data_IF_796866149807
#
_entry.id   IF_796866149807
#
_cell.length_a   1.000
_cell.length_b   1.000
_cell.length_c   1.000
_cell.angle_alpha   90.00
_cell.angle_beta   90.00
_cell.angle_gamma   90.00
#
_symmetry.space_group_name_H-M   'P 1'
#
loop_
_entity.id
_entity.type
_entity.pdbx_description
1 polymer ?
#
# COMPACT_ATOMS: atom_id res chain seq x y z
N UNK A 1 28.84 15.89 26.43
CA UNK A 1 28.73 16.48 25.16
C UNK A 1 27.78 16.95 24.68
N UNK A 2 27.32 18.02 24.70
CA UNK A 2 25.91 18.83 24.77
C UNK A 2 25.35 18.40 23.48
N UNK A 3 24.08 18.03 24.27
CA UNK A 3 22.70 17.26 23.08
C UNK A 3 22.48 18.26 21.69
N UNK A 4 22.53 19.00 22.00
CA UNK A 4 22.43 20.61 20.94
C UNK A 4 23.56 20.40 19.98
N UNK A 5 24.76 20.30 20.49
CA UNK A 5 25.64 20.47 19.42
C UNK A 5 25.69 18.78 19.06
N UNK A 6 25.26 18.26 19.41
CA UNK A 6 24.98 16.60 18.21
C UNK A 6 24.08 16.70 17.73
N UNK A 7 22.86 17.42 17.71
CA UNK A 7 21.87 18.22 16.95
C UNK A 7 22.19 19.17 15.98
N UNK A 8 22.80 19.61 16.18
CA UNK A 8 23.54 20.77 15.25
C UNK A 8 24.10 20.06 14.04
N UNK A 9 25.47 19.17 14.22
CA UNK A 9 26.17 18.20 13.78
C UNK A 9 25.33 17.21 12.72
N UNK A 10 24.11 17.20 13.41
CA UNK A 10 23.18 15.60 12.91
C UNK A 10 22.41 16.99 11.63
N UNK A 11 21.96 18.21 11.79
CA UNK A 11 21.88 19.26 10.64
C UNK A 11 22.44 19.45 9.50
N UNK A 12 23.72 19.89 10.13
CA UNK A 12 25.13 20.18 9.27
C UNK A 12 25.50 18.87 8.35
N UNK A 13 25.34 17.79 9.06
CA UNK A 13 25.24 16.23 8.08
C UNK A 13 24.17 15.64 7.08
N UNK A 14 22.62 16.50 7.42
CA UNK A 14 21.59 16.68 6.78
C UNK A 14 21.71 17.39 5.64
N UNK A 15 22.08 18.36 5.91
CA UNK A 15 22.75 19.66 4.95
C UNK A 15 23.91 18.74 3.60
N UNK A 16 24.63 18.41 4.37
CA UNK A 16 25.96 17.90 3.26
C UNK A 16 25.29 16.42 2.38
N UNK A 17 24.36 15.56 2.98
CA UNK A 17 23.72 14.61 2.43
C UNK A 17 23.07 14.93 1.04
N UNK A 18 22.10 15.89 1.53
CA UNK A 18 21.01 16.91 0.57
C UNK A 18 21.74 17.43 -0.41
N UNK A 19 23.09 18.08 -0.83
CA UNK A 19 23.81 18.61 -1.39
C UNK A 19 24.46 17.89 -2.48
N UNK A 20 24.89 16.52 -1.58
CA UNK A 20 25.20 15.74 -3.12
C UNK A 20 24.27 14.68 -3.56
N UNK A 21 23.02 14.65 -3.21
CA UNK A 21 22.13 14.16 -3.94
C UNK A 21 21.79 15.42 -5.00
N UNK A 22 21.74 16.39 -4.30
CA UNK A 22 21.17 16.98 -5.72
C UNK A 22 22.02 17.32 -6.86
N UNK A 23 23.90 16.96 -6.39
CA UNK A 23 24.80 16.88 -7.42
C UNK A 23 24.63 15.83 -8.01
N UNK A 24 24.05 14.32 -7.72
CA UNK A 24 24.43 13.66 -8.60
C UNK A 24 22.65 13.57 -9.62
N UNK A 25 21.61 14.20 -8.99
CA UNK A 25 20.87 14.65 -9.88
C UNK A 25 20.70 15.45 -11.15
N UNK A 26 21.83 16.55 -10.41
CA UNK A 26 22.22 17.56 -11.44
C UNK A 26 22.90 16.65 -12.87
N UNK A 27 24.07 15.91 -12.22
CA UNK A 27 24.53 15.49 -13.19
C UNK A 27 24.37 14.34 -14.04
N UNK A 28 23.26 13.34 -13.52
CA UNK A 28 22.48 12.44 -13.89
C UNK A 28 21.94 13.10 -15.49
N UNK A 29 21.34 14.54 -14.84
CA UNK A 29 20.44 15.53 -15.84
C UNK A 29 21.54 16.03 -17.26
N UNK A 30 22.77 16.01 -16.73
CA UNK A 30 23.54 16.39 -18.05
C UNK A 30 23.52 15.70 -19.43
N UNK A 31 22.79 15.93 -20.45
CA UNK A 31 23.35 15.54 -21.38
C UNK A 31 24.68 14.99 -22.01
N UNK A 32 25.09 14.16 -22.52
CA UNK A 32 26.57 13.72 -23.16
C UNK A 32 26.94 14.13 -24.59
N UNK A 33 28.25 14.87 -24.42
CA UNK A 33 28.68 15.67 -25.55
C UNK A 33 29.91 15.65 -25.61
N UNK A 34 30.81 16.10 -27.04
CA UNK A 34 31.87 15.70 -27.11
C UNK A 34 32.78 16.48 -26.07
N UNK A 35 32.58 16.99 -25.20
CA UNK A 35 33.66 17.46 -23.66
C UNK A 35 33.24 16.76 -22.29
N UNK A 36 31.77 16.22 -22.65
CA UNK A 36 31.54 15.10 -21.70
C UNK A 36 30.82 13.84 -21.58
N UNK A 37 32.04 13.10 -22.68
CA UNK A 37 31.78 11.62 -22.55
C UNK A 37 30.94 10.64 -21.59
N UNK A 38 30.38 9.23 -22.30
CA UNK A 38 29.78 8.47 -20.88
C UNK A 38 30.45 7.64 -19.77
N UNK A 39 31.94 8.00 -20.40
CA UNK A 39 33.03 7.06 -19.03
C UNK A 39 33.03 8.74 -17.98
N UNK A 40 33.48 9.54 -18.39
CA UNK A 40 33.48 10.49 -17.44
C UNK A 40 32.27 10.73 -16.62
N UNK A 41 31.10 10.35 -17.25
CA UNK A 41 29.86 10.75 -16.86
C UNK A 41 29.68 9.83 -15.32
N UNK A 42 30.16 8.64 -15.68
CA UNK A 42 30.09 7.30 -15.00
C UNK A 42 30.88 7.49 -13.55
N UNK A 43 32.21 8.16 -13.91
CA UNK A 43 33.32 8.17 -13.01
C UNK A 43 32.86 9.31 -12.08
N UNK A 44 31.88 10.53 -12.44
CA UNK A 44 31.98 11.35 -11.41
C UNK A 44 30.87 10.70 -10.67
N UNK A 45 29.66 9.88 -11.09
CA UNK A 45 28.16 9.73 -10.74
C UNK A 45 29.05 7.91 -9.39
N UNK A 46 29.73 7.13 -9.81
CA UNK A 46 30.60 6.41 -9.15
C UNK A 46 31.60 7.59 -7.75
N UNK A 47 31.75 8.53 -8.23
CA UNK A 47 32.61 9.19 -7.03
C UNK A 47 31.71 9.78 -6.22
N UNK A 48 30.50 10.26 -6.74
CA UNK A 48 29.58 11.08 -6.29
C UNK A 48 28.31 9.52 -4.80
N UNK A 49 28.41 8.56 -5.54
CA UNK A 49 27.70 7.77 -4.91
C UNK A 49 28.50 7.12 -3.68
N UNK A 50 29.74 6.92 -4.02
CA UNK A 50 30.85 6.82 -2.75
C UNK A 50 31.01 8.06 -1.46
N UNK A 51 30.86 9.48 -1.86
CA UNK A 51 30.73 10.49 -1.22
C UNK A 51 29.00 10.15 -0.51
N UNK A 52 28.07 10.12 -0.86
CA UNK A 52 27.00 10.02 -0.74
C UNK A 52 26.40 8.76 0.48
N UNK A 53 26.99 7.57 0.62
CA UNK A 53 27.48 6.16 0.65
C UNK A 53 28.36 6.75 2.02
N UNK A 54 29.48 7.30 2.34
CA UNK A 54 30.04 7.94 3.84
C UNK A 54 29.30 8.61 4.39
N UNK A 55 28.81 9.98 4.02
CA UNK A 55 27.77 10.90 4.33
C UNK A 55 26.44 10.28 5.22
N UNK A 56 25.68 9.76 4.30
CA UNK A 56 24.64 8.46 4.72
C UNK A 56 25.50 7.54 6.34
N UNK A 57 26.36 6.82 6.24
CA UNK A 57 26.70 6.18 7.22
C UNK A 57 27.20 7.09 8.30
N UNK A 58 27.88 8.34 8.24
CA UNK A 58 27.96 8.92 9.04
C UNK A 58 27.02 9.75 10.23
N UNK A 59 25.38 9.97 8.88
CA UNK A 59 24.56 10.55 9.65
C UNK A 59 23.76 9.67 10.65
N UNK A 60 23.81 8.53 9.87
CA UNK A 60 23.32 6.94 10.66
C UNK A 60 23.78 7.05 12.07
N UNK A 61 25.53 6.91 12.26
CA UNK A 61 26.16 7.18 13.63
C UNK A 61 25.47 8.39 14.24
N UNK A 62 25.58 9.36 14.01
CA UNK A 62 25.16 10.55 14.24
C UNK A 62 23.39 11.16 15.05
N UNK A 63 22.65 10.03 14.34
CA UNK A 63 21.10 10.03 15.03
C UNK A 63 21.71 8.71 16.46
N UNK A 64 22.05 7.58 16.13
CA UNK A 64 22.40 6.41 16.89
C UNK A 64 22.95 7.31 18.26
N UNK A 65 24.21 8.28 18.10
CA UNK A 65 24.58 8.73 19.24
C UNK A 65 23.53 10.10 19.83
N UNK A 66 22.87 10.61 19.29
CA UNK A 66 22.15 11.26 19.75
C UNK A 66 20.95 10.47 20.72
N UNK A 67 20.42 9.85 19.99
CA UNK A 67 19.05 8.70 20.49
C UNK A 67 20.14 8.18 22.20
N UNK A 68 21.29 7.90 21.73
CA UNK A 68 22.06 7.29 23.16
C UNK A 68 22.12 8.36 24.30
N UNK A 69 22.67 9.50 24.36
CA UNK A 69 22.33 10.47 24.68
C UNK A 69 20.98 11.38 25.41
N UNK A 70 20.21 10.96 24.39
CA UNK A 70 18.73 11.13 25.12
C UNK A 70 18.43 10.54 25.80
N UNK A 71 18.61 8.99 25.42
CA UNK A 71 18.40 7.62 26.69
C UNK A 71 18.97 7.60 28.11
N UNK A 72 20.41 8.17 27.34
CA UNK A 72 20.90 8.75 28.78
C UNK A 72 20.56 9.60 29.73
N UNK A 73 19.91 10.77 29.26
CA UNK A 73 19.66 11.57 29.82
C UNK A 73 17.91 11.57 30.33
N UNK A 74 17.18 10.24 29.75
CA UNK A 74 16.07 9.66 30.33
C UNK A 74 16.42 9.02 31.23
N UNK A 75 16.88 8.07 31.28
CA UNK A 75 17.85 7.20 32.41
C UNK A 75 18.18 8.24 33.55
N UNK A 76 18.88 9.24 33.60
CA UNK A 76 19.53 9.70 34.80
C UNK A 76 18.16 10.41 35.20
N UNK A 77 17.00 11.19 34.29
CA UNK A 77 16.24 11.68 35.24
C UNK A 77 15.20 10.56 35.71
N UNK A 78 15.31 9.20 34.94
CA UNK A 78 14.39 8.45 35.97
C UNK A 78 14.92 7.85 37.32
N UNK A 79 16.64 7.57 37.37
CA UNK A 79 17.42 7.70 38.95
C UNK A 79 17.13 8.83 39.16
N UNK A 80 16.96 10.41 39.20
CA UNK A 80 16.59 11.35 39.54
C UNK A 80 15.31 11.11 40.28
N UNK A 81 14.43 10.37 39.56
CA UNK A 81 13.35 10.61 40.38
C UNK A 81 13.11 9.30 41.33
N UNK A 82 13.58 7.85 41.04
CA UNK A 82 13.75 6.85 41.63
C UNK A 82 14.36 7.02 43.06
N UNK A 83 15.16 8.10 43.76
CA UNK A 83 15.64 8.13 44.92
C UNK A 83 14.40 9.03 45.95
N UNK A 84 13.77 9.39 45.10
CA UNK A 84 11.99 9.65 45.45
C UNK A 84 10.87 8.38 45.65
N UNK A 85 11.76 6.98 45.82
CA UNK A 85 10.50 5.30 45.54
C UNK A 85 11.62 4.41 46.04
N UNK A 86 12.40 4.57 47.04
CA UNK A 86 12.17 3.69 48.13
C UNK A 86 11.33 3.07 48.84
N UNK A 87 9.72 3.29 48.40
CA UNK A 87 8.80 3.09 48.77
C UNK A 87 7.48 2.25 47.76
N UNK A 88 7.34 1.03 47.86
CA UNK A 88 5.82 0.21 47.22
C UNK A 88 6.35 0.14 45.74
N UNK A 89 6.32 -1.19 46.14
CA UNK A 89 5.99 -2.22 44.83
C UNK A 89 4.75 -2.59 45.03
N UNK A 90 3.76 -2.87 43.53
CA UNK A 90 3.30 -4.50 43.14
C UNK A 90 3.56 -4.47 41.72
N UNK A 91 3.34 -5.83 41.16
CA UNK A 91 2.80 -6.90 40.00
C UNK A 91 1.86 -6.40 39.50
N UNK A 92 1.80 -6.65 37.86
CA UNK A 92 1.01 -7.39 37.55
C UNK A 92 1.11 -8.10 36.18
N UNK A 93 1.10 -9.21 36.36
CA UNK A 93 1.37 -9.55 34.29
C UNK A 93 0.06 -9.99 33.88
N UNK A 94 0.11 -9.93 32.19
CA UNK A 94 -0.73 -10.04 31.22
C UNK A 94 -0.37 -10.93 30.30
N UNK A 95 -0.74 -12.11 29.79
CA UNK A 95 -0.38 -13.18 29.10
C UNK A 95 -1.12 -13.04 27.76
N UNK A 96 -0.30 -13.03 26.72
CA UNK A 96 -0.74 -12.99 25.19
C UNK A 96 0.13 -14.26 24.67
N UNK A 97 -0.96 -15.36 24.37
CA UNK A 97 -0.56 -16.08 23.00
C UNK A 97 -0.85 -15.60 21.96
N UNK A 98 0.64 -16.25 20.84
CA UNK A 98 0.79 -16.11 19.84
C UNK A 98 0.60 -15.21 18.99
N UNK A 99 1.61 -14.48 18.91
CA UNK A 99 1.57 -13.32 17.54
C UNK A 99 3.30 -13.64 17.33
N UNK A 100 3.55 -14.13 15.59
CA UNK A 100 4.24 -14.29 15.23
C UNK A 100 4.64 -13.21 13.82
N UNK A 101 5.49 -12.50 14.90
CA UNK A 101 6.40 -11.16 13.94
C UNK A 101 7.99 -11.69 13.95
N UNK A 102 8.19 -11.50 12.90
CA UNK A 102 9.49 -11.58 12.46
C UNK A 102 10.73 -10.16 12.66
N UNK A 103 11.10 -10.35 14.10
CA UNK A 103 11.67 -9.71 14.97
C UNK A 103 11.22 -8.06 15.28
N UNK A 104 10.24 -8.74 16.75
CA UNK A 104 10.18 -8.15 18.08
C UNK A 104 11.58 -7.85 18.91
N UNK A 105 12.10 -6.86 19.21
CA UNK A 105 12.52 -6.12 20.19
C UNK A 105 11.57 -5.17 21.14
N UNK A 106 10.65 -6.06 22.24
CA UNK A 106 10.13 -5.38 23.12
C UNK A 106 11.14 -4.85 24.18
N UNK A 107 11.25 -3.74 24.70
CA UNK A 107 11.81 -3.07 25.92
C UNK A 107 10.51 -3.20 26.99
N UNK A 108 10.89 -3.10 28.07
CA UNK A 108 10.21 -3.03 29.09
C UNK A 108 9.65 -1.78 29.54
N UNK A 109 8.36 -1.23 28.48
CA UNK A 109 7.74 0.15 28.78
C UNK A 109 6.42 -0.18 28.31
N UNK A 110 5.52 0.75 28.80
CA UNK A 110 4.02 0.50 28.96
C UNK A 110 3.62 1.14 27.17
N UNK A 111 2.73 -0.13 26.60
CA UNK A 111 2.50 -0.12 25.18
C UNK A 111 1.73 0.43 25.50
N UNK A 112 2.10 2.31 24.34
CA UNK A 112 1.21 3.26 24.52
C UNK A 112 0.63 3.41 23.09
N UNK A 113 -0.98 2.86 23.49
CA UNK A 113 -1.72 2.69 22.29
C UNK A 113 -2.09 3.98 21.14
N UNK A 114 -2.10 5.37 21.76
CA UNK A 114 -2.52 6.18 20.83
C UNK A 114 -1.29 6.57 20.31
N UNK A 115 0.41 6.38 20.64
CA UNK A 115 1.31 6.42 20.13
C UNK A 115 1.30 5.54 18.42
N UNK A 116 0.94 4.21 18.77
CA UNK A 116 0.50 3.22 17.83
C UNK A 116 -0.71 3.63 17.16
N UNK A 117 -1.41 4.14 17.36
CA UNK A 117 -2.92 4.50 16.81
C UNK A 117 -2.53 5.91 15.67
N UNK A 118 -1.67 7.07 16.15
CA UNK A 118 -0.83 7.78 15.70
C UNK A 118 -0.11 7.81 14.66
N UNK A 119 0.19 6.31 14.83
CA UNK A 119 1.15 5.96 13.55
C UNK A 119 0.36 5.16 12.24
N UNK A 120 -0.90 5.21 12.54
CA UNK A 120 -1.67 4.24 11.58
C UNK A 120 -2.57 5.49 11.09
N UNK A 121 -2.61 6.98 11.57
CA UNK A 121 -3.28 7.78 10.73
C UNK A 121 -2.87 8.05 9.48
N UNK A 122 -4.00 8.11 8.56
CA UNK A 122 -4.19 8.78 7.14
C UNK A 122 -3.32 9.93 6.86
N UNK A 123 -3.48 10.21 7.94
CA UNK A 123 -2.38 11.46 7.91
C UNK A 123 -1.46 11.69 7.97
N UNK A 124 -0.43 11.04 8.96
CA UNK A 124 0.66 10.54 9.09
C UNK A 124 1.44 9.68 7.95
N UNK A 125 0.74 8.80 7.14
CA UNK A 125 0.91 8.33 6.13
C UNK A 125 0.97 9.40 4.38
N UNK A 126 0.41 10.48 4.94
CA UNK A 126 0.04 11.00 4.11
C UNK A 126 -0.42 10.88 2.82
N UNK A 127 -1.70 10.31 3.00
CA UNK A 127 -3.20 10.20 2.39
C UNK A 127 -3.53 11.29 2.30
N UNK A 128 -2.85 12.28 1.98
CA UNK A 128 -3.51 13.74 2.01
C UNK A 128 -3.99 14.33 0.61
N UNK A 129 -5.53 14.56 1.22
CA UNK A 129 -5.86 14.86 -0.43
C UNK A 129 -5.61 16.23 -0.69
N UNK A 130 -4.65 16.98 -0.24
CA UNK A 130 -3.95 18.44 -0.49
C UNK A 130 -3.45 18.32 -1.85
N UNK A 131 -2.95 17.23 -2.37
CA UNK A 131 -2.42 17.31 -3.74
C UNK A 131 -3.60 18.68 -4.45
N UNK A 132 -2.96 19.46 -5.63
CA UNK A 132 -4.03 19.72 -6.23
C UNK A 132 -4.75 19.25 -7.21
N UNK A 133 -5.75 18.41 -6.57
CA UNK A 133 -6.76 17.80 -6.68
C UNK A 133 -7.94 19.08 -7.87
N UNK A 134 -7.84 18.25 -8.93
CA UNK A 134 -8.26 18.97 -10.31
C UNK A 134 -10.00 19.30 -9.44
N UNK A 135 -11.11 20.11 -10.18
CA UNK A 135 -12.47 20.21 -9.52
C UNK A 135 -12.77 18.91 -10.03
N UNK A 136 -12.70 18.34 -11.18
CA UNK A 136 -13.18 17.17 -11.77
C UNK A 136 -13.55 16.04 -11.01
N UNK A 137 -11.64 15.24 -10.63
CA UNK A 137 -11.35 15.03 -9.47
C UNK A 137 -12.15 15.03 -7.90
N UNK A 138 -12.45 16.37 -7.50
CA UNK A 138 -13.18 16.73 -6.59
C UNK A 138 -14.50 16.54 -6.71
N UNK A 139 -15.22 16.42 -7.36
CA UNK A 139 -16.73 16.23 -7.97
C UNK A 139 -16.67 14.52 -8.03
N UNK A 140 -15.71 13.68 -8.53
CA UNK A 140 -15.78 12.56 -8.47
C UNK A 140 -15.44 11.94 -6.93
N UNK A 141 -14.92 12.61 -6.46
CA UNK A 141 -14.29 11.93 -4.47
C UNK A 141 -15.93 12.68 -3.99
N UNK A 142 -16.31 13.61 -3.88
CA UNK A 142 -17.24 13.55 -3.60
C UNK A 142 -18.69 12.74 -3.57
N UNK A 143 -18.58 12.54 -4.61
CA UNK A 143 -19.50 11.77 -5.36
C UNK A 143 -19.48 10.23 -4.53
N UNK A 144 -18.08 9.80 -4.38
CA UNK A 144 -17.97 8.70 -3.87
C UNK A 144 -18.13 8.13 -2.57
N UNK A 145 -17.50 9.49 -1.61
CA UNK A 145 -17.89 9.65 -0.17
C UNK A 145 -19.75 10.04 -0.17
N UNK A 146 -20.47 10.55 -0.72
CA UNK A 146 -22.13 10.99 -0.63
C UNK A 146 -22.90 9.11 -0.83
N UNK A 147 -22.18 8.39 -1.86
CA UNK A 147 -22.46 7.10 -2.28
C UNK A 147 -21.85 5.85 -1.91
N UNK A 148 -20.79 6.13 -0.38
CA UNK A 148 -20.17 5.15 0.39
C UNK A 148 -21.36 4.79 1.31
N UNK A 149 -21.52 3.66 1.78
CA UNK A 149 -22.47 3.62 3.01
C UNK A 149 -21.53 2.49 3.64
N UNK A 150 -22.00 2.70 4.92
CA UNK A 150 -20.81 1.73 6.28
C UNK A 150 -22.43 0.77 6.68
N UNK A 151 -22.32 -0.50 6.65
CA UNK A 151 -23.56 -1.41 6.70
C UNK A 151 -23.37 -2.33 7.17
N UNK A 152 -23.63 -3.58 8.00
CA UNK A 152 -23.18 -4.86 8.43
C UNK A 152 -21.46 -5.28 8.41
N UNK A 153 -21.07 -4.23 9.68
CA UNK A 153 -19.55 -4.23 9.57
C UNK A 153 -18.70 -3.90 7.67
N UNK A 154 -18.97 -3.65 6.59
CA UNK A 154 -19.01 -3.94 5.12
C UNK A 154 -19.07 -2.34 4.76
N UNK A 155 -18.13 -1.73 4.04
CA UNK A 155 -18.26 -0.83 3.49
C UNK A 155 -19.19 -0.92 1.81
N UNK A 156 -20.11 -0.02 1.33
CA UNK A 156 -20.72 -0.32 0.12
C UNK A 156 -20.82 0.53 -0.46
N UNK A 157 -20.64 1.25 -2.01
CA UNK A 157 -20.30 2.22 -2.59
C UNK A 157 -20.57 1.86 -4.14
N UNK A 158 -21.28 2.75 -4.88
CA UNK A 158 -21.53 2.74 -6.03
C UNK A 158 -20.57 2.71 -7.07
N UNK A 159 -20.40 2.29 -8.43
CA UNK A 159 -19.62 2.16 -9.45
C UNK A 159 -19.87 3.74 -9.94
N UNK A 160 -18.56 4.04 -10.39
CA UNK A 160 -18.24 5.63 -10.42
C UNK A 160 -18.09 5.82 -11.93
N UNK A 161 -19.86 5.95 -12.14
CA UNK A 161 -19.97 5.78 -13.60
C UNK A 161 -19.93 7.03 -14.14
N UNK A 162 -19.27 7.06 -15.65
CA UNK A 162 -18.65 8.25 -16.71
C UNK A 162 -20.25 8.73 -16.93
N UNK A 163 -20.68 10.04 -17.68
CA UNK A 163 -21.81 9.91 -18.05
C UNK A 163 -22.45 9.50 -19.26
N UNK A 164 -21.29 9.22 -20.28
CA UNK A 164 -22.02 8.18 -20.70
C UNK A 164 -21.90 6.72 -21.47
N UNK A 165 -21.92 7.02 -20.49
CA UNK A 165 -21.58 4.81 -20.11
C UNK A 165 -23.21 3.94 -19.97
N UNK A 166 -24.30 4.30 -20.48
CA UNK A 166 -25.22 3.69 -20.14
C UNK A 166 -25.76 2.17 -21.33
N UNK A 167 -24.39 2.66 -22.56
CA UNK A 167 -24.62 1.75 -23.58
C UNK A 167 -23.74 0.49 -23.31
N UNK A 168 -23.14 -0.02 -21.70
CA UNK A 168 -22.56 -0.91 -21.87
C UNK A 168 -23.15 -2.61 -22.03
N UNK A 169 -22.86 -2.99 -23.06
CA UNK A 169 -23.62 -4.29 -23.15
C UNK A 169 -22.80 -5.85 -22.59
N UNK A 170 -23.83 -6.52 -22.62
CA UNK A 170 -22.98 -7.88 -22.30
C UNK A 170 -22.17 -8.37 -23.16
N UNK A 171 -21.11 -8.94 -22.61
CA UNK A 171 -19.65 -9.76 -22.63
C UNK A 171 -20.17 -10.90 -22.73
N UNK A 172 -21.56 -11.97 -22.29
CA UNK A 172 -21.41 -13.46 -21.73
C UNK A 172 -20.96 -14.15 -22.93
N UNK A 173 -20.55 -14.16 -23.89
CA UNK A 173 -19.50 -14.87 -25.09
C UNK A 173 -18.64 -14.91 -24.69
N UNK A 174 -17.59 -13.44 -24.37
CA UNK A 174 -16.42 -13.70 -24.07
C UNK A 174 -16.09 -14.06 -22.94
N UNK A 175 -17.10 -13.79 -21.76
CA UNK A 175 -16.66 -14.12 -20.81
C UNK A 175 -16.72 -15.86 -20.30
N UNK A 176 -18.07 -16.86 -21.08
CA UNK A 176 -18.42 -18.09 -21.26
C UNK A 176 -16.56 -18.77 -22.07
N UNK A 177 -16.48 -18.00 -22.92
CA UNK A 177 -14.97 -18.39 -23.60
C UNK A 177 -13.85 -18.47 -22.98
N UNK A 178 -13.67 -16.97 -22.01
CA UNK A 178 -12.35 -17.19 -20.92
C UNK A 178 -12.36 -18.24 -19.90
N UNK A 179 -13.37 -18.47 -19.58
CA UNK A 179 -13.58 -19.39 -18.67
C UNK A 179 -13.93 -20.75 -19.34
N UNK A 180 -14.26 -21.25 -20.31
CA UNK A 180 -13.61 -22.70 -20.58
C UNK A 180 -12.36 -23.01 -20.87
N UNK A 181 -11.68 -22.06 -21.41
CA UNK A 181 -10.12 -22.35 -21.51
C UNK A 181 -9.68 -22.51 -20.24
N UNK A 182 -10.00 -21.92 -19.07
CA UNK A 182 -9.60 -22.33 -17.58
C UNK A 182 -9.64 -23.49 -17.56
N UNK A 183 -11.47 -24.14 -17.93
CA UNK A 183 -11.45 -25.72 -17.61
C UNK A 183 -11.19 -26.39 -18.70
N UNK A 184 -10.48 -26.08 -19.96
CA UNK A 184 -10.20 -26.83 -20.78
C UNK A 184 -8.45 -27.47 -20.51
N UNK A 185 -8.06 -26.51 -19.23
CA UNK A 185 -6.26 -26.89 -19.16
C UNK A 185 -6.08 -28.10 -18.32
N UNK A 186 -6.89 -28.54 -17.37
CA UNK A 186 -6.50 -29.41 -16.44
C UNK A 186 -7.25 -29.23 -15.61
N UNK A 187 -7.88 -31.03 -15.01
CA UNK A 187 -8.71 -30.98 -13.84
C UNK A 187 -8.67 -30.61 -12.45
N UNK A 188 -7.71 -30.54 -12.09
CA UNK A 188 -6.91 -30.37 -11.03
C UNK A 188 -6.93 -28.26 -10.49
N UNK A 189 -6.54 -27.84 -12.10
CA UNK A 189 -6.71 -26.49 -11.99
C UNK A 189 -8.18 -26.10 -11.84
N UNK A 190 -9.47 -26.94 -12.32
CA UNK A 190 -10.71 -26.78 -11.93
C UNK A 190 -10.93 -26.79 -11.00
N UNK A 191 -10.82 -27.49 -9.90
CA UNK A 191 -10.99 -27.98 -8.36
C UNK A 191 -10.47 -26.73 -7.68
N UNK A 192 -9.62 -26.58 -7.86
CA UNK A 192 -8.31 -25.23 -7.35
C UNK A 192 -9.56 -23.87 -7.33
N UNK A 193 -10.13 -23.76 -8.46
CA UNK A 193 -10.53 -22.71 -9.29
C UNK A 193 -11.97 -22.64 -8.42
N UNK A 194 -12.53 -24.01 -8.03
CA UNK A 194 -14.02 -23.95 -7.75
C UNK A 194 -14.26 -23.88 -6.42
N UNK A 195 -12.76 -24.36 -5.61
CA UNK A 195 -12.49 -24.16 -4.00
C UNK A 195 -12.88 -22.62 -3.91
N UNK A 196 -11.73 -21.86 -4.89
CA UNK A 196 -11.37 -20.22 -4.66
C UNK A 196 -13.23 -19.37 -4.33
N UNK A 197 -14.16 -19.85 -5.46
CA UNK A 197 -15.26 -19.38 -5.71
C UNK A 197 -16.27 -19.45 -4.73
N UNK A 198 -16.16 -20.79 -4.15
CA UNK A 198 -16.82 -21.43 -2.69
C UNK A 198 -16.40 -20.84 -1.55
N UNK A 199 -15.10 -20.45 -1.58
CA UNK A 199 -14.61 -19.87 -0.51
C UNK A 199 -14.81 -18.33 -0.73
N UNK A 200 -14.92 -17.37 -1.65
CA UNK A 200 -15.73 -15.93 -1.95
C UNK A 200 -17.70 -16.34 -1.66
N UNK A 201 -18.08 -17.18 -1.93
CA UNK A 201 -19.46 -17.13 -1.92
C UNK A 201 -19.79 -17.31 -0.23
N UNK A 202 -18.69 -18.32 0.66
CA UNK A 202 -19.01 -18.63 2.48
C UNK A 202 -18.81 -17.49 2.98
N UNK A 203 -17.85 -16.61 2.55
CA UNK A 203 -17.12 -15.32 2.87
C UNK A 203 -18.32 -14.05 2.27
N UNK A 204 -19.48 -14.37 1.77
CA UNK A 204 -20.28 -13.22 1.53
C UNK A 204 -19.70 -12.37 0.50
N UNK A 205 -18.58 -12.77 0.04
CA UNK A 205 -17.77 -11.65 -1.40
C UNK A 205 -18.75 -11.68 -2.83
N UNK A 206 -19.22 -12.94 -3.21
CA UNK A 206 -20.23 -13.32 -4.06
C UNK A 206 -21.87 -13.80 -3.46
N UNK A 207 -22.43 -13.71 -4.17
CA UNK A 207 -24.20 -14.57 -4.41
C UNK A 207 -24.38 -15.26 -5.59
N UNK A 208 -25.23 -15.86 -5.25
CA UNK A 208 -26.01 -16.86 -6.70
C UNK A 208 -27.06 -15.52 -6.93
N UNK A 209 -26.37 -15.48 -8.40
CA UNK A 209 -27.66 -14.61 -9.64
C UNK A 209 -28.61 -16.04 -9.38
N UNK A 210 -30.27 -15.38 -9.45
CA UNK A 210 -31.22 -16.23 -10.01
C UNK A 210 -31.39 -16.27 -11.55
N UNK A 211 -30.30 -16.66 -12.40
CA UNK A 211 -30.29 -16.64 -13.94
C UNK A 211 -31.65 -16.96 -14.69
N UNK A 212 -31.87 -16.20 -15.61
CA UNK A 212 -33.33 -16.72 -16.35
C UNK A 212 -32.04 -16.01 -17.76
N UNK A 213 -31.37 -17.38 -17.83
CA UNK A 213 -30.33 -17.09 -19.16
C UNK A 213 -30.41 -16.34 -20.19
N UNK A 214 -32.26 -16.67 -20.87
CA UNK A 214 -32.59 -15.75 -22.08
C UNK A 214 -33.38 -14.20 -21.68
N UNK A 215 -33.16 -14.05 -20.60
CA UNK A 215 -33.77 -12.80 -19.82
C UNK A 215 -31.75 -12.08 -20.01
N UNK A 216 -31.24 -12.42 -19.00
CA UNK A 216 -30.09 -12.12 -18.49
C UNK A 216 -28.92 -12.03 -19.24
N UNK A 217 -28.75 -12.92 -20.19
CA UNK A 217 -27.83 -12.41 -21.11
C UNK A 217 -27.95 -11.87 -21.95
N UNK A 218 -28.72 -11.06 -22.18
CA UNK A 218 -28.89 -9.92 -23.20
C UNK A 218 -28.87 -8.24 -22.26
N UNK A 219 -29.01 -8.44 -20.95
CA UNK A 219 -29.01 -6.79 -20.30
C UNK A 219 -28.49 -6.78 -18.73
N UNK A 220 -27.68 -7.85 -19.20
CA UNK A 220 -26.47 -8.06 -17.81
C UNK A 220 -24.78 -7.70 -18.15
N UNK A 221 -24.15 -7.32 -17.79
CA UNK A 221 -22.65 -7.33 -18.11
C UNK A 221 -22.00 -8.69 -16.85
N UNK A 222 -21.06 -9.63 -17.92
CA UNK A 222 -20.30 -10.98 -17.20
C UNK A 222 -19.08 -10.47 -17.24
N UNK A 223 -18.44 -10.39 -16.03
CA UNK A 223 -16.81 -10.01 -16.49
C UNK A 223 -16.39 -10.89 -16.36
N UNK A 224 -15.59 -11.00 -17.34
CA UNK A 224 -14.54 -11.69 -17.91
C UNK A 224 -13.73 -12.13 -17.12
N UNK A 225 -13.13 -13.47 -16.44
CA UNK A 225 -12.52 -13.88 -15.73
C UNK A 225 -11.56 -15.53 -16.06
N UNK A 226 -11.02 -15.79 -15.98
CA UNK A 226 -9.64 -16.70 -15.63
C UNK A 226 -8.56 -17.22 -14.72
N UNK A 227 -8.08 -18.55 -13.81
CA UNK A 227 -7.44 -18.90 -13.58
C UNK A 227 -6.05 -18.21 -14.10
N UNK A 228 -4.76 -18.07 -13.21
CA UNK A 228 -3.47 -17.52 -13.74
C UNK A 228 -3.00 -18.47 -12.30
N UNK A 229 -1.88 -19.24 -13.04
CA UNK A 229 -1.02 -20.32 -11.75
C UNK A 229 0.45 -19.87 -11.72
N UNK A 230 0.60 -18.87 -10.27
CA UNK A 230 1.89 -18.55 -9.88
C UNK A 230 2.72 -19.68 -9.63
N UNK A 231 3.47 -20.13 -10.14
CA UNK A 231 4.62 -21.48 -10.03
C UNK A 231 5.47 -20.69 -9.09
N UNK A 232 5.90 -21.00 -8.03
CA UNK A 232 6.80 -20.22 -6.99
C UNK A 232 7.35 -21.55 -6.26
N UNK A 233 8.89 -21.46 -5.95
CA UNK A 233 9.76 -22.39 -5.39
C UNK A 233 8.61 -23.55 -4.40
N UNK A 234 8.26 -23.13 -3.37
CA UNK A 234 7.53 -23.45 -2.43
C UNK A 234 5.98 -23.53 -2.49
N UNK A 235 5.29 -23.46 -3.35
CA UNK A 235 3.52 -23.75 -3.83
C UNK A 235 2.89 -22.62 -5.17
N UNK A 236 2.63 -23.84 -5.57
CA UNK A 236 1.90 -23.17 -6.94
C UNK A 236 0.54 -22.58 -6.60
N UNK A 237 0.41 -21.21 -6.78
CA UNK A 237 -0.69 -20.40 -5.99
C UNK A 237 -1.71 -20.66 -7.03
N UNK A 238 -2.85 -20.75 -7.26
CA UNK A 238 -4.21 -20.56 -8.26
C UNK A 238 -4.95 -18.87 -7.87
N UNK A 239 -5.03 -18.41 -8.65
CA UNK A 239 -5.92 -16.78 -8.95
C UNK A 239 -6.57 -16.58 -10.15
N UNK A 240 -7.63 -16.03 -9.45
CA UNK A 240 -8.76 -15.62 -10.40
C UNK A 240 -8.36 -14.37 -11.00
N UNK A 241 -7.96 -14.07 -12.24
CA UNK A 241 -8.05 -12.94 -12.49
C UNK A 241 -9.22 -12.23 -13.57
N UNK A 242 -10.21 -10.61 -12.96
CA UNK A 242 -11.16 -10.50 -13.50
C UNK A 242 -10.88 -9.32 -14.95
N UNK A 243 -10.72 -9.35 -16.09
CA UNK A 243 -10.41 -8.83 -17.05
C UNK A 243 -11.81 -7.62 -17.02
N UNK A 244 -11.78 -6.76 -16.44
CA UNK A 244 -12.68 -5.56 -16.57
C UNK A 244 -12.77 -4.60 -17.80
N UNK A 245 -10.79 -5.11 -18.89
CA UNK A 245 -11.05 -4.43 -20.32
C UNK A 245 -11.43 -4.90 -20.94
N UNK A 246 -11.70 -6.44 -21.08
CA UNK A 246 -12.09 -7.08 -22.11
C UNK A 246 -13.43 -6.66 -22.63
N UNK A 247 -13.65 -6.78 -24.55
CA UNK A 247 -14.14 -6.22 -24.97
C UNK A 247 -14.31 -6.62 -26.21
N UNK A 248 -15.87 -6.53 -26.75
CA UNK A 248 -15.77 -6.96 -28.30
C UNK A 248 -15.27 -5.79 -29.15
N UNK A 249 -15.38 -6.23 -30.30
CA UNK A 249 -14.88 -5.70 -31.71
C UNK A 249 -16.34 -4.02 -31.83
N UNK A 250 -15.48 -2.79 -31.11
CA UNK A 250 -16.62 -1.75 -31.61
C UNK A 250 -17.37 -1.43 -29.97
N UNK A 251 -16.99 -2.39 -29.17
CA UNK A 251 -18.05 -2.31 -27.80
C UNK A 251 -16.94 -1.76 -26.93
N UNK A 252 -17.94 -1.49 -25.72
CA UNK A 252 -17.12 -0.41 -24.61
C UNK A 252 -16.75 -1.93 -23.52
N UNK A 253 -15.47 -1.87 -22.80
CA UNK A 253 -15.25 -2.76 -21.76
C UNK A 253 -15.73 -1.93 -20.40
N UNK A 254 -16.33 -2.34 -19.12
CA UNK A 254 -16.36 -1.50 -17.90
C UNK A 254 -15.54 -0.79 -17.07
N UNK A 255 -14.00 -1.32 -17.81
CA UNK A 255 -13.13 0.05 -17.67
C UNK A 255 -13.58 1.42 -18.28
N UNK A 256 -13.61 1.17 -19.27
CA UNK A 256 -13.94 2.49 -20.37
C UNK A 256 -15.40 3.06 -19.91
N UNK A 257 -16.21 2.42 -19.44
CA UNK A 257 -17.63 3.17 -18.67
C UNK A 257 -17.31 3.38 -17.46
N UNK A 258 -16.20 3.54 -16.47
CA UNK A 258 -16.09 3.67 -14.93
C UNK A 258 -15.00 5.25 -14.71
N UNK A 259 -14.88 5.73 -14.45
CA UNK A 259 -14.22 7.08 -14.47
C UNK A 259 -12.91 6.47 -13.07
N UNK A 260 -11.70 6.81 -13.80
CA UNK A 260 -10.53 6.06 -13.28
C UNK A 260 -10.19 7.03 -11.58
N UNK A 261 -10.83 8.54 -11.65
CA UNK A 261 -10.45 8.71 -10.41
C UNK A 261 -9.12 9.48 -10.19
N UNK A 262 -9.23 10.29 -8.74
CA UNK A 262 -7.67 10.92 -8.61
C UNK A 262 -6.80 9.72 -8.01
N UNK A 263 -4.91 9.78 -8.44
CA UNK A 263 -4.52 8.84 -7.81
C UNK A 263 -4.01 9.43 -6.01
N UNK A 264 -4.37 9.11 -5.27
CA UNK A 264 -4.67 8.48 -3.75
C UNK A 264 -3.75 8.35 -3.35
N UNK A 265 -2.72 7.79 -4.11
CA UNK A 265 -1.22 6.68 -3.32
C UNK A 265 -0.59 7.60 -2.84
N UNK A 266 -0.39 7.35 -1.84
CA UNK A 266 1.13 8.05 -1.08
C UNK A 266 2.49 7.83 -2.07
N UNK A 267 3.40 8.56 -1.82
CA UNK A 267 4.47 9.05 -2.67
C UNK A 267 5.65 8.05 -1.83
N UNK A 268 5.64 6.58 -3.17
CA UNK A 268 6.65 5.42 -2.69
C UNK A 268 8.36 6.05 -2.26
N UNK A 269 8.61 7.19 -2.67
CA UNK A 269 9.99 7.75 -1.74
C UNK A 269 10.18 8.13 -0.67
N UNK A 270 8.95 9.02 -0.44
CA UNK A 270 8.26 9.10 1.09
C UNK A 270 8.13 8.03 1.97
N UNK A 271 7.05 7.43 1.47
CA UNK A 271 6.83 6.03 2.68
C UNK A 271 8.99 5.49 2.94
N UNK A 272 9.62 5.21 1.75
CA UNK A 272 11.27 4.59 2.14
C UNK A 272 11.58 5.33 2.80
N UNK A 273 11.69 6.87 2.41
CA UNK A 273 12.19 7.60 3.49
C UNK A 273 11.55 7.57 5.44
N UNK A 274 10.47 7.20 5.65
CA UNK A 274 9.82 7.24 6.46
C UNK A 274 10.20 5.30 7.21
N UNK A 275 10.22 5.18 6.47
CA UNK A 275 10.61 3.14 6.85
C UNK A 275 12.39 3.48 7.12
N UNK A 276 12.82 3.92 6.14
CA UNK A 276 14.72 4.83 6.62
C UNK A 276 14.79 5.51 7.87
N UNK A 277 14.14 6.73 8.26
CA UNK A 277 14.07 7.07 8.94
C UNK A 277 13.70 7.04 10.71
N UNK A 278 13.09 5.72 10.14
CA UNK A 278 12.81 5.35 11.64
C UNK A 278 13.12 3.99 12.13
N UNK A 279 13.36 3.86 13.26
CA UNK A 279 14.59 2.64 13.92
C UNK A 279 13.85 1.14 14.46
N UNK A 280 12.33 1.37 14.05
CA UNK A 280 11.45 0.25 14.27
C UNK A 280 10.43 0.26 12.80
N UNK A 281 10.08 -0.53 11.99
CA UNK A 281 9.11 -0.52 11.10
C UNK A 281 7.93 -1.74 11.19
N UNK A 282 6.71 -1.46 11.17
CA UNK A 282 5.84 -2.58 11.18
C UNK A 282 5.36 -2.87 9.92
N UNK A 283 5.42 -3.68 9.43
CA UNK A 283 4.65 -4.37 8.00
C UNK A 283 3.52 -5.46 8.21
N UNK A 284 2.32 -5.11 7.82
CA UNK A 284 1.64 -6.25 7.33
C UNK A 284 1.24 -5.92 6.11
N UNK A 285 0.26 -7.32 5.96
CA UNK A 285 -0.32 -7.72 3.86
C UNK A 285 -1.73 -7.58 5.07
N UNK A 286 -3.08 -6.39 4.82
CA UNK A 286 -3.74 -6.94 4.81
C UNK A 286 -4.58 -7.25 3.56
N UNK A 287 -5.18 -9.17 4.09
CA UNK A 287 -5.51 -9.88 3.12
C UNK A 287 -6.51 -9.74 2.77
N UNK A 288 -7.03 -9.69 0.80
CA UNK A 288 -8.17 -9.54 0.61
C UNK A 288 -8.94 -8.33 0.69
N UNK A 289 -8.11 -7.22 1.32
CA UNK A 289 -8.39 -5.67 1.65
C UNK A 289 -9.28 -5.13 0.99
N UNK A 290 -9.72 -5.42 -0.75
CA UNK A 290 -10.26 -4.72 -2.10
C UNK A 290 -12.02 -5.45 -1.50
N UNK A 291 -11.87 -6.74 -1.45
CA UNK A 291 -13.15 -7.50 -1.66
C UNK A 291 -13.78 -6.91 -0.15
N UNK A 292 -13.30 -6.51 0.60
CA UNK A 292 -14.32 -5.78 1.62
C UNK A 292 -14.83 -4.82 1.50
N UNK A 293 -15.01 -4.16 0.20
CA UNK A 293 -15.47 -3.52 -0.16
C UNK A 293 -16.47 -3.81 -0.76
N UNK A 294 -17.69 -3.90 -0.98
CA UNK A 294 -19.12 -4.09 -1.94
C UNK A 294 -19.41 -3.25 -2.08
N UNK A 295 -20.17 -3.53 -3.74
CA UNK A 295 -20.88 -3.21 -4.45
C UNK A 295 -22.20 -2.58 -3.96
N UNK A 296 -22.74 -1.90 -4.42
CA UNK A 296 -24.38 -1.32 -4.12
C UNK A 296 -25.63 -2.68 -4.81
N UNK A 297 -26.56 -2.56 -4.34
CA UNK A 297 -27.58 -3.87 -5.06
C UNK A 297 -27.41 -3.34 -6.62
N UNK A 298 -27.76 -2.03 -6.53
CA UNK A 298 -28.22 -1.52 -8.27
C UNK A 298 -27.60 -1.71 -9.08
N UNK A 299 -25.59 -1.70 -8.51
CA UNK A 299 -24.75 -1.89 -9.45
C UNK A 299 -24.04 -3.35 -9.40
N UNK A 300 -24.41 -4.19 -9.09
CA UNK A 300 -24.29 -5.81 -9.01
C UNK A 300 -24.60 -6.71 -9.96
N UNK A 301 -25.03 -5.72 -11.38
CA UNK A 301 -25.70 -6.70 -12.31
C UNK A 301 -24.42 -5.83 -13.61
N UNK A 302 -23.73 -5.06 -13.06
CA UNK A 302 -22.59 -4.79 -14.45
C UNK A 302 -21.50 -5.31 -14.09
#
# INVERSE_FOLDING_TARGET
>A
MDLERLKEKRKILRMSVTKHLTKMEFTLSKEISAEFNKEAKLEELLSLKSQLTEKLNELIKAAENIQLQIKIGEMAADISSCEEYKDRGKEDEVNCKDIIANHLIVKKEEFDFDRVRNSWSLETMEINPDNEVSVSDKEILKSLEQNTVYMNKRYKTRLLWQEDSRELKSSYEIAEFEISKTFEKNEELYLKYDEIIKEHLRDGIIERVNMNLDKNINTEYFLPHHAVVREQKDSTKVRTVFDASSKGKGALSLNDCLESGPNLNPNLIKIILRFILRKIAFCADIQRSFLEIGTVEEDRHF
#
